data_IF_631754342712
#
_entry.id   IF_631754342712
#
_cell.length_a   1.000
_cell.length_b   1.000
_cell.length_c   1.000
_cell.angle_alpha   90.00
_cell.angle_beta   90.00
_cell.angle_gamma   90.00
#
_symmetry.space_group_name_H-M   'P 1'
#
loop_
_entity.id
_entity.type
_entity.pdbx_description
1 polymer ?
#
# COMPACT_ATOMS: atom_id res chain seq x y z
N UNK A 1 22.75 8.47 -3.91
CA UNK A 1 22.78 6.61 -3.05
C UNK A 1 23.39 5.86 -3.92
N UNK A 2 24.17 5.49 -3.67
CA UNK A 2 24.65 3.87 -4.19
C UNK A 2 23.66 2.93 -4.29
N UNK A 3 24.51 2.23 -5.68
CA UNK A 3 24.13 0.92 -6.25
C UNK A 3 23.71 -0.30 -4.96
N UNK A 4 24.41 -0.15 -4.07
CA UNK A 4 24.62 -0.73 -3.02
C UNK A 4 23.19 -0.70 -1.64
N UNK A 5 23.22 0.41 -1.64
CA UNK A 5 22.20 0.92 -0.68
C UNK A 5 20.82 0.89 -1.52
N UNK A 6 20.49 0.85 -3.36
CA UNK A 6 19.65 0.72 -3.85
C UNK A 6 19.25 -1.27 -3.58
N UNK A 7 20.05 -1.83 -3.77
CA UNK A 7 20.09 -3.27 -3.43
C UNK A 7 19.58 -3.67 -2.30
N UNK A 8 20.14 -3.16 -1.22
CA UNK A 8 20.16 -3.52 -0.18
C UNK A 8 18.48 -3.52 0.34
N UNK A 9 17.61 -2.53 0.05
CA UNK A 9 16.64 -1.88 0.20
C UNK A 9 15.67 -3.09 -0.19
N UNK A 10 16.09 -3.25 -1.91
CA UNK A 10 15.30 -3.98 -2.50
C UNK A 10 15.42 -5.62 -1.81
N UNK A 11 16.41 -5.92 -1.84
CA UNK A 11 16.89 -7.49 -1.06
C UNK A 11 16.30 -7.75 -0.44
N UNK A 12 16.08 -6.96 1.06
CA UNK A 12 16.10 -7.05 2.56
C UNK A 12 14.32 -6.99 2.43
N UNK A 13 13.64 -6.48 1.84
CA UNK A 13 12.44 -6.44 2.03
C UNK A 13 11.98 -7.81 0.93
N UNK A 14 12.34 -7.92 0.15
CA UNK A 14 12.12 -9.32 -0.66
C UNK A 14 12.49 -10.40 0.56
N UNK A 15 13.69 -10.84 0.77
CA UNK A 15 14.23 -11.76 1.66
C UNK A 15 13.43 -12.17 3.14
N UNK A 16 12.84 -11.14 3.52
CA UNK A 16 12.04 -10.86 4.72
C UNK A 16 10.60 -11.44 4.20
N UNK A 17 9.94 -10.91 3.08
CA UNK A 17 9.02 -11.27 2.51
C UNK A 17 8.89 -13.03 1.86
N UNK A 18 9.52 -13.11 1.46
CA UNK A 18 9.79 -14.62 0.72
C UNK A 18 9.98 -15.58 1.74
N UNK A 19 10.91 -15.38 3.01
CA UNK A 19 10.71 -16.42 4.27
C UNK A 19 9.84 -16.74 5.23
N UNK A 20 8.96 -15.19 5.64
CA UNK A 20 7.82 -15.23 5.93
C UNK A 20 6.47 -15.86 5.51
N UNK A 21 6.71 -15.56 4.44
CA UNK A 21 5.01 -15.86 3.30
C UNK A 21 5.07 -17.35 3.33
N UNK A 22 5.48 -17.82 3.45
CA UNK A 22 5.21 -19.78 3.44
C UNK A 22 4.87 -20.07 4.41
N UNK A 23 5.55 -19.43 6.02
CA UNK A 23 5.06 -20.00 7.22
C UNK A 23 3.63 -19.34 8.03
N UNK A 24 3.54 -18.14 7.28
CA UNK A 24 2.41 -17.79 7.32
C UNK A 24 1.15 -18.46 6.68
N UNK A 25 1.61 -18.81 5.17
CA UNK A 25 0.73 -19.89 5.43
C UNK A 25 0.39 -20.82 5.55
N UNK A 26 1.16 -21.80 5.93
CA UNK A 26 0.75 -22.50 6.45
C UNK A 26 0.49 -22.25 8.23
N UNK A 27 -0.02 -21.26 8.81
CA UNK A 27 -0.25 -20.92 10.16
C UNK A 27 -1.87 -21.04 9.80
N UNK A 28 -2.06 -19.84 8.66
CA UNK A 28 -3.17 -19.81 8.17
C UNK A 28 -4.13 -21.11 8.00
N UNK A 29 -3.57 -21.93 7.28
CA UNK A 29 -4.17 -23.27 6.78
C UNK A 29 -4.37 -24.11 8.31
N UNK A 30 -3.95 -24.45 8.99
CA UNK A 30 -3.23 -24.30 10.06
C UNK A 30 -4.93 -23.99 11.05
N UNK A 31 -5.33 -22.96 10.95
CA UNK A 31 -6.37 -22.37 11.79
C UNK A 31 -7.73 -21.84 10.55
N UNK A 32 -7.59 -22.71 9.41
CA UNK A 32 -8.82 -22.80 8.67
C UNK A 32 -9.05 -21.07 8.69
N UNK A 33 -8.09 -20.55 8.00
CA UNK A 33 -8.41 -18.97 7.96
C UNK A 33 -8.54 -18.54 6.41
N UNK A 34 -9.17 -19.47 5.78
CA UNK A 34 -9.67 -19.43 4.63
C UNK A 34 -10.71 -18.03 4.19
N UNK A 35 -10.21 -17.24 2.78
CA UNK A 35 -11.34 -16.40 2.31
C UNK A 35 -12.86 -17.02 2.25
N UNK A 36 -14.40 -16.90 2.80
CA UNK A 36 -15.27 -16.99 2.36
C UNK A 36 -15.54 -16.05 0.97
N UNK A 37 -15.80 -16.75 0.15
CA UNK A 37 -16.57 -16.47 -1.41
C UNK A 37 -17.89 -16.22 -1.55
N UNK A 38 -17.88 -14.86 -1.83
CA UNK A 38 -19.57 -13.96 -2.12
C UNK A 38 -20.17 -15.54 -3.05
N UNK A 39 -21.28 -16.07 -2.47
CA UNK A 39 -21.99 -17.22 -3.47
C UNK A 39 -22.67 -16.39 -4.46
N UNK A 40 -22.70 -15.07 -5.01
CA UNK A 40 -23.24 -14.40 -6.10
C UNK A 40 -22.51 -14.09 -7.15
N UNK A 41 -21.11 -14.65 -6.83
CA UNK A 41 -19.77 -14.42 -8.17
C UNK A 41 -19.92 -15.41 -9.11
N UNK A 42 -19.37 -15.31 -9.94
CA UNK A 42 -18.60 -16.53 -11.06
C UNK A 42 -18.36 -17.46 -10.36
N UNK A 43 -19.22 -19.11 -11.25
CA UNK A 43 -18.59 -19.87 -10.66
C UNK A 43 -17.24 -20.41 -10.82
N UNK A 44 -16.44 -20.08 -11.43
CA UNK A 44 -15.09 -19.81 -11.43
C UNK A 44 -14.47 -19.48 -10.00
N UNK A 45 -14.88 -18.80 -9.57
CA UNK A 45 -14.17 -18.10 -8.21
C UNK A 45 -14.69 -18.74 -6.95
N UNK A 46 -15.70 -20.17 -6.78
CA UNK A 46 -15.78 -20.61 -5.89
C UNK A 46 -14.54 -21.47 -5.79
N UNK A 47 -13.95 -22.07 -6.59
CA UNK A 47 -12.60 -22.95 -6.54
C UNK A 47 -11.60 -22.04 -5.93
N UNK A 48 -11.62 -21.12 -5.55
CA UNK A 48 -10.70 -20.25 -4.66
C UNK A 48 -10.91 -19.89 -3.05
N UNK A 49 -12.22 -20.76 -3.11
CA UNK A 49 -12.81 -21.18 -1.44
C UNK A 49 -11.67 -22.06 -0.72
N UNK A 50 -11.22 -20.97 0.68
CA UNK A 50 -10.22 -21.73 1.94
C UNK A 50 -8.84 -21.54 0.87
N UNK A 51 -8.47 -20.39 0.12
CA UNK A 51 -7.03 -19.98 -0.05
C UNK A 51 -6.94 -18.99 1.10
N UNK A 52 -5.52 -18.89 1.72
CA UNK A 52 -5.11 -17.66 2.90
C UNK A 52 -5.40 -16.59 2.09
N UNK A 53 -6.06 -15.74 3.00
CA UNK A 53 -6.12 -13.98 3.25
C UNK A 53 -5.09 -13.41 3.84
N UNK A 54 -5.36 -11.93 4.47
CA UNK A 54 -4.18 -11.20 4.84
C UNK A 54 -2.66 -11.67 4.73
N UNK A 55 -2.27 -11.78 3.51
CA UNK A 55 -1.21 -12.10 3.15
C UNK A 55 -0.56 -10.54 3.10
N UNK A 56 -1.04 -9.43 3.48
CA UNK A 56 -0.29 -8.29 3.72
C UNK A 56 0.43 -8.08 4.92
N UNK A 57 0.11 -8.85 5.94
CA UNK A 57 0.75 -9.03 7.11
C UNK A 57 1.98 -8.84 7.02
N UNK A 58 2.09 -10.13 5.98
CA UNK A 58 3.93 -9.97 6.09
C UNK A 58 4.54 -9.28 5.17
N UNK A 59 4.17 -8.96 3.98
CA UNK A 59 5.18 -7.80 3.40
C UNK A 59 5.01 -6.58 3.69
N UNK A 60 3.83 -5.95 4.38
CA UNK A 60 4.03 -4.68 5.34
C UNK A 60 4.65 -4.62 6.32
N UNK A 61 4.85 -5.72 7.29
CA UNK A 61 6.44 -5.79 7.67
C UNK A 61 7.63 -5.82 7.97
N UNK A 62 7.32 -6.57 6.70
CA UNK A 62 8.94 -6.61 5.82
C UNK A 62 9.32 -5.24 5.04
N UNK A 63 8.26 -4.24 4.75
CA UNK A 63 7.98 -2.84 4.37
C UNK A 63 8.68 -2.20 5.46
N UNK A 64 7.87 -2.24 6.21
CA UNK A 64 8.35 -1.46 7.70
C UNK A 64 9.84 -1.78 8.25
N UNK A 65 10.26 -2.95 8.88
CA UNK A 65 11.17 -3.57 9.01
C UNK A 65 12.85 -2.14 8.06
N UNK A 66 12.42 -2.99 7.01
CA UNK A 66 13.27 -2.41 5.94
C UNK A 66 13.12 -0.42 5.49
N UNK A 67 11.79 -0.36 5.58
CA UNK A 67 11.74 1.20 5.75
C UNK A 67 12.27 2.01 6.86
N UNK A 68 12.70 1.31 8.04
CA UNK A 68 13.63 2.01 9.36
C UNK A 68 14.82 1.45 9.40
N UNK A 69 15.22 -0.01 9.04
CA UNK A 69 16.92 -0.20 9.38
C UNK A 69 17.66 0.33 8.23
N UNK A 70 17.33 0.32 7.04
CA UNK A 70 17.56 0.93 5.92
C UNK A 70 18.58 2.10 5.88
N UNK A 71 17.20 3.22 6.11
CA UNK A 71 17.35 4.73 6.69
C UNK A 71 18.56 4.97 7.33
N UNK A 72 18.65 3.87 8.34
CA UNK A 72 19.07 4.51 9.90
C UNK A 72 20.81 4.14 9.01
N UNK A 73 20.73 3.09 8.73
CA UNK A 73 22.10 2.53 8.57
C UNK A 73 23.13 3.18 7.54
N UNK A 74 22.06 4.46 6.57
CA UNK A 74 22.75 5.06 5.32
C UNK A 74 22.75 6.35 5.43
N UNK A 75 22.35 6.73 7.10
CA UNK A 75 21.84 8.37 6.97
C UNK A 75 20.93 9.00 6.42
N UNK A 76 19.73 8.33 5.91
CA UNK A 76 18.72 8.70 5.47
C UNK A 76 17.02 8.68 6.18
N UNK A 77 17.35 8.80 7.11
CA UNK A 77 15.89 8.45 8.18
C UNK A 77 15.67 10.01 8.18
N UNK A 78 14.57 10.35 7.42
CA UNK A 78 14.12 11.74 7.64
C UNK A 78 12.52 11.32 8.20
N UNK A 79 11.98 12.87 8.41
CA UNK A 79 10.50 12.73 8.70
C UNK A 79 9.60 12.46 7.98
N UNK A 80 10.03 12.13 6.30
CA UNK A 80 9.59 12.31 5.19
C UNK A 80 9.03 10.87 5.06
N UNK A 81 10.14 9.92 5.28
CA UNK A 81 10.46 7.97 5.14
C UNK A 81 9.14 7.95 6.47
N UNK A 82 9.48 8.43 7.59
CA UNK A 82 8.33 7.79 8.87
C UNK A 82 7.29 8.31 8.79
N UNK A 83 6.73 9.68 7.88
CA UNK A 83 5.21 9.80 7.42
C UNK A 83 4.95 8.59 6.75
N UNK A 84 6.04 8.20 5.76
CA UNK A 84 5.65 6.86 4.41
C UNK A 84 4.90 5.64 5.47
N UNK A 85 6.42 5.22 6.83
CA UNK A 85 5.97 3.96 7.05
C UNK A 85 4.61 4.10 8.30
N UNK A 86 4.76 5.32 8.46
CA UNK A 86 3.11 5.50 9.62
C UNK A 86 1.58 5.36 8.69
N UNK A 87 1.82 6.11 7.34
CA UNK A 87 0.72 5.93 6.51
C UNK A 87 0.82 4.40 6.40
N UNK A 88 1.65 3.44 5.64
CA UNK A 88 1.33 2.12 5.22
C UNK A 88 0.68 1.30 6.86
N UNK A 89 1.45 1.62 7.73
CA UNK A 89 0.87 1.43 9.43
C UNK A 89 -0.52 1.70 9.37
N UNK A 90 -1.08 2.64 9.55
CA UNK A 90 -1.83 3.29 9.54
C UNK A 90 -3.62 2.52 8.93
N UNK A 91 -3.30 2.56 7.40
CA UNK A 91 -4.31 2.05 6.25
C UNK A 91 -3.71 0.45 6.65
N UNK A 92 -3.18 -0.01 6.68
CA UNK A 92 -2.71 -1.89 7.10
C UNK A 92 -3.90 -2.06 7.89
N UNK A 93 -3.41 -1.51 9.64
CA UNK A 93 -4.21 -1.17 10.53
C UNK A 93 -5.57 -1.54 10.17
N UNK A 94 -6.22 -0.24 9.03
CA UNK A 94 -7.60 -0.26 8.98
C UNK A 94 -7.94 -1.80 8.08
N UNK A 95 -7.31 -2.14 7.24
CA UNK A 95 -7.33 -3.45 6.69
C UNK A 95 -7.42 -5.22 7.46
N UNK A 96 -6.49 -4.80 8.07
CA UNK A 96 -6.15 -5.75 9.49
C UNK A 96 -7.66 -5.86 10.01
N UNK A 97 -7.93 -4.96 10.83
CA UNK A 97 -9.44 -5.27 11.54
C UNK A 97 -10.33 -5.15 10.40
N UNK A 98 -10.63 -5.11 9.94
CA UNK A 98 -11.80 -5.11 8.62
C UNK A 98 -11.42 -7.23 8.17
N UNK A 99 -10.52 -7.21 7.90
CA UNK A 99 -10.01 -8.67 7.17
C UNK A 99 -10.16 -9.49 8.74
N UNK A 100 -9.87 -9.32 10.35
CA UNK A 100 -10.18 -9.61 10.99
C UNK A 100 -11.66 -9.78 11.22
N UNK A 101 -12.98 -8.84 11.60
CA UNK A 101 -13.59 -8.89 11.61
C UNK A 101 -14.76 -10.12 10.36
N UNK A 102 -14.13 -10.24 9.49
CA UNK A 102 -14.51 -11.06 8.68
C UNK A 102 -14.31 -12.77 8.94
N UNK A 103 -13.25 -12.45 9.08
CA UNK A 103 -12.46 -13.81 9.84
C UNK A 103 -13.31 -14.75 11.14
N UNK A 104 -13.52 -13.60 12.07
CA UNK A 104 -13.70 -13.96 13.47
C UNK A 104 -15.16 -14.16 13.34
N UNK A 105 -16.04 -13.30 12.64
CA UNK A 105 -17.50 -13.77 12.47
C UNK A 105 -18.06 -14.52 11.46
N UNK A 106 -16.69 -15.13 10.80
CA UNK A 106 -16.85 -15.97 9.29
C UNK A 106 -18.02 -15.71 8.59
N UNK A 107 -17.95 -14.12 7.85
CA UNK A 107 -18.73 -13.71 6.93
C UNK A 107 -18.53 -12.73 6.63
N UNK A 108 -18.73 -12.35 5.23
CA UNK A 108 -17.66 -11.21 4.06
C UNK A 108 -18.09 -9.88 4.30
N UNK A 109 -18.90 -9.94 5.30
CA UNK A 109 -18.88 -8.42 5.60
C UNK A 109 -17.77 -8.02 6.80
N UNK A 110 -16.70 -7.10 6.50
CA UNK A 110 -16.01 -6.47 7.92
C UNK A 110 -16.56 -5.30 8.44
N UNK A 111 -15.86 -4.07 7.99
CA UNK A 111 -16.35 -2.88 8.43
C UNK A 111 -17.67 -2.49 8.01
N UNK A 112 -18.56 -1.72 8.31
CA UNK A 112 -19.55 -0.75 7.81
C UNK A 112 -18.56 0.40 6.68
N UNK A 113 -19.40 0.43 5.53
CA UNK A 113 -18.79 1.56 4.85
C UNK A 113 -18.30 2.50 4.83
N UNK A 114 -19.41 3.60 6.37
CA UNK A 114 -18.82 4.58 6.85
C UNK A 114 -18.02 4.56 8.09
N UNK A 115 -17.46 3.47 8.61
CA UNK A 115 -16.83 2.90 9.58
C UNK A 115 -15.35 2.97 8.65
N UNK A 116 -15.08 2.02 7.38
CA UNK A 116 -14.10 2.05 6.85
C UNK A 116 -13.96 3.49 6.64
N UNK A 117 -14.49 3.99 5.60
CA UNK A 117 -14.14 5.36 5.44
C UNK A 117 -13.42 6.37 6.80
N UNK A 118 -14.32 6.51 7.90
CA UNK A 118 -14.05 7.27 8.99
C UNK A 118 -11.96 6.98 9.58
N UNK A 119 -12.21 5.68 9.90
CA UNK A 119 -10.75 5.20 9.93
C UNK A 119 -9.48 5.74 8.73
N UNK A 120 -10.23 5.83 7.48
CA UNK A 120 -9.27 6.01 6.27
C UNK A 120 -8.93 8.00 6.54
N UNK A 121 -10.05 8.50 6.78
CA UNK A 121 -10.05 10.39 7.22
C UNK A 121 -8.84 10.32 8.46
N UNK A 122 -9.28 9.87 9.12
CA UNK A 122 -8.40 9.63 10.45
C UNK A 122 -6.89 9.39 9.99
N UNK A 123 -6.74 8.47 9.74
CA UNK A 123 -5.25 8.17 9.10
C UNK A 123 -4.70 9.23 8.03
N UNK A 124 -5.50 9.58 7.12
CA UNK A 124 -5.31 11.02 6.22
C UNK A 124 -5.31 12.51 7.27
N UNK A 125 -5.65 12.41 8.22
CA UNK A 125 -5.90 13.72 8.68
C UNK A 125 -4.40 13.60 9.63
N UNK A 126 -3.95 12.33 10.22
CA UNK A 126 -2.78 11.77 10.77
C UNK A 126 -1.45 12.39 10.05
N UNK A 127 -1.59 12.08 8.42
CA UNK A 127 -0.48 11.90 7.46
C UNK A 127 -0.31 13.90 7.38
N UNK A 128 -1.72 14.53 7.06
CA UNK A 128 -1.64 16.03 7.27
C UNK A 128 -1.11 16.53 8.30
N UNK A 129 -1.32 16.01 9.43
CA UNK A 129 -0.46 17.04 10.65
C UNK A 129 0.94 16.40 10.54
N UNK A 130 1.61 15.71 10.04
CA UNK A 130 2.64 15.06 10.15
C UNK A 130 3.01 16.06 8.82
N UNK A 131 2.61 16.32 7.83
CA UNK A 131 3.35 16.98 6.26
C UNK A 131 3.03 18.57 7.34
N UNK A 132 2.09 19.26 7.58
CA UNK A 132 1.97 20.24 8.23
C UNK A 132 3.35 20.61 9.71
N UNK A 133 3.38 19.87 10.45
CA UNK A 133 4.45 20.07 11.48
C UNK A 133 6.03 20.09 10.69
N UNK A 134 6.69 19.53 9.53
CA UNK A 134 7.10 19.57 8.73
C UNK A 134 8.00 20.79 8.15
N UNK A 135 6.30 21.99 8.10
CA UNK A 135 6.57 22.97 7.33
C UNK A 135 6.36 22.39 5.73
N UNK A 136 5.92 21.36 5.28
CA UNK A 136 5.81 21.39 3.74
C UNK A 136 5.40 22.33 3.19
N UNK A 137 5.58 22.40 1.93
CA UNK A 137 4.53 23.72 0.79
C UNK A 137 3.39 22.56 0.80
N UNK A 138 2.10 23.74 0.69
CA UNK A 138 0.98 23.08 0.51
C UNK A 138 0.61 23.92 -1.17
N UNK A 139 1.69 23.29 -1.92
CA UNK A 139 0.98 23.06 -3.62
C UNK A 139 0.64 22.16 -4.06
N UNK A 140 0.39 22.03 -5.23
CA UNK A 140 -0.20 20.92 -6.15
C UNK A 140 0.33 21.10 -7.40
N UNK A 141 0.62 19.93 -7.96
CA UNK A 141 1.51 20.18 -9.26
C UNK A 141 0.71 19.48 -10.14
N UNK A 142 0.02 20.56 -11.08
CA UNK A 142 -1.01 20.43 -12.21
C UNK A 142 -0.12 20.34 -13.72
N UNK A 143 0.63 19.47 -14.15
CA UNK A 143 0.96 19.48 -15.70
C UNK A 143 2.54 20.47 -15.55
N UNK A 144 3.55 20.36 -14.59
CA UNK A 144 4.29 20.65 -14.44
C UNK A 144 4.31 21.98 -13.87
N UNK A 145 2.88 22.45 -13.19
CA UNK A 145 3.19 24.09 -12.54
C UNK A 145 2.38 23.56 -11.79
N UNK A 146 3.02 24.15 -10.09
CA UNK A 146 2.65 23.98 -8.69
C UNK A 146 1.64 25.57 -9.11
N UNK A 147 0.53 25.18 -8.14
CA UNK A 147 -0.22 26.07 -7.71
C UNK A 147 -0.13 26.27 -6.07
N UNK A 148 0.36 27.11 -5.56
CA UNK A 148 0.15 27.08 -3.67
C UNK A 148 -1.18 27.34 -3.69
N UNK A 149 -1.65 26.82 -2.51
CA UNK A 149 -3.04 26.30 -2.15
C UNK A 149 -3.03 26.45 -0.12
N UNK A 150 -4.00 27.03 -0.43
CA UNK A 150 -4.36 27.29 1.44
C UNK A 150 -4.30 25.92 2.20
N UNK A 151 -4.05 25.54 3.36
CA UNK A 151 -4.34 24.51 4.50
C UNK A 151 -5.46 23.90 4.13
N UNK A 152 -6.81 24.32 4.14
CA UNK A 152 -7.91 23.95 4.24
C UNK A 152 -8.37 22.94 2.73
N UNK A 153 -7.92 23.51 1.47
CA UNK A 153 -8.09 23.07 0.60
C UNK A 153 -7.41 22.06 0.01
N UNK A 154 -5.75 22.29 1.17
CA UNK A 154 -4.41 21.09 1.19
C UNK A 154 -5.12 19.61 1.62
N UNK A 155 -5.41 19.96 2.78
CA UNK A 155 -6.28 19.10 3.23
C UNK A 155 -7.52 18.25 3.15
N UNK A 156 -8.47 18.80 2.42
CA UNK A 156 -9.37 18.16 1.50
C UNK A 156 -9.19 17.30 0.71
N UNK A 157 -7.91 17.67 -0.26
CA UNK A 157 -7.30 17.21 -1.56
C UNK A 157 -6.55 15.86 -1.00
N UNK A 158 -5.54 16.02 0.15
CA UNK A 158 -4.84 15.24 1.03
C UNK A 158 -6.48 14.11 1.72
N UNK A 159 -7.26 14.17 2.03
CA UNK A 159 -8.14 13.57 2.58
C UNK A 159 -9.12 12.61 1.56
N UNK A 160 -8.79 13.61 0.55
CA UNK A 160 -9.75 12.81 -0.93
C UNK A 160 -8.47 11.63 -1.59
N UNK A 161 -7.41 12.12 -1.62
CA UNK A 161 -6.43 11.27 -2.02
C UNK A 161 -6.18 9.86 -1.33
N UNK A 162 -5.59 10.22 -0.30
CA UNK A 162 -5.77 9.19 0.46
C UNK A 162 -6.54 7.75 0.90
N UNK A 163 -7.83 8.46 0.53
CA UNK A 163 -9.09 7.69 1.21
C UNK A 163 -9.46 7.13 -0.45
N UNK A 164 -9.25 7.79 -1.74
CA UNK A 164 -9.56 7.65 -3.25
C UNK A 164 -8.71 6.09 -3.69
N UNK A 165 -7.31 6.61 -3.43
CA UNK A 165 -6.48 5.68 -3.75
C UNK A 165 -6.35 4.58 -2.96
N UNK A 166 -6.56 4.58 -1.54
CA UNK A 166 -6.80 3.21 -0.71
C UNK A 166 -7.77 2.57 -1.02
N UNK A 167 -9.06 2.94 -1.55
CA UNK A 167 -10.34 2.00 -2.13
C UNK A 167 -9.94 1.95 -3.58
N UNK A 168 -8.95 2.00 -4.35
CA UNK A 168 -9.03 2.17 -5.63
C UNK A 168 -8.09 0.98 -5.89
N UNK A 169 -7.13 0.88 -5.21
CA UNK A 169 -6.33 -0.05 -4.96
C UNK A 169 -7.49 -1.64 -3.92
N UNK A 170 -7.86 -1.23 -3.29
CA UNK A 170 -8.65 -2.40 -2.71
C UNK A 170 -9.57 -2.75 -3.38
N UNK A 171 -10.20 -1.86 -4.27
CA UNK A 171 -11.24 -2.58 -5.40
C UNK A 171 -10.55 -3.22 -6.40
N UNK A 172 -9.46 -2.92 -7.18
CA UNK A 172 -8.55 -3.63 -8.07
C UNK A 172 -7.84 -5.20 -7.65
N UNK A 173 -8.19 -5.46 -6.07
CA UNK A 173 -7.63 -6.66 -5.83
C UNK A 173 -8.71 -7.58 -5.42
N UNK A 174 -9.44 -8.08 -6.72
CA UNK A 174 -10.01 -9.07 -7.50
C UNK A 174 -9.35 -10.24 -8.27
N UNK A 175 -8.25 -9.82 -8.78
CA UNK A 175 -7.22 -11.07 -9.55
C UNK A 175 -6.26 -11.22 -8.54
N UNK A 176 -6.03 -12.45 -9.06
CA UNK A 176 -4.30 -12.79 -8.53
C UNK A 176 -3.20 -12.50 -9.40
N UNK A 177 -2.24 -11.63 -8.07
CA UNK A 177 -1.28 -11.06 -8.82
C UNK A 177 -1.74 -9.73 -9.14
N UNK A 178 -2.99 -9.72 -9.67
CA UNK A 178 -3.03 -8.10 -10.53
C UNK A 178 -2.41 -6.83 -9.64
N UNK A 179 -3.13 -6.54 -8.53
CA UNK A 179 -2.65 -5.74 -7.55
C UNK A 179 -1.11 -5.46 -7.35
N UNK A 180 -0.24 -6.56 -6.57
CA UNK A 180 1.00 -6.99 -6.54
C UNK A 180 2.03 -6.40 -7.91
N UNK A 181 1.55 -6.82 -9.32
CA UNK A 181 1.64 -6.75 -10.34
C UNK A 181 2.19 -4.89 -10.55
N UNK A 182 0.91 -4.62 -10.54
CA UNK A 182 0.17 -2.88 -10.46
C UNK A 182 1.50 -1.92 -9.90
N UNK A 183 1.01 -2.34 -8.43
CA UNK A 183 1.98 -1.54 -7.45
C UNK A 183 3.27 -1.61 -7.49
N UNK A 184 4.04 -2.87 -8.12
CA UNK A 184 5.57 -2.81 -7.97
C UNK A 184 5.78 -2.01 -9.37
N UNK A 185 4.97 -2.02 -10.52
CA UNK A 185 5.11 -0.57 -11.31
C UNK A 185 5.25 0.39 -11.03
N UNK A 186 3.82 0.82 -10.46
CA UNK A 186 3.71 2.26 -9.70
C UNK A 186 4.51 3.01 -8.78
N UNK A 187 4.89 1.85 -7.81
CA UNK A 187 6.02 2.47 -6.78
C UNK A 187 7.38 2.32 -7.48
N UNK A 188 7.70 2.06 -8.62
CA UNK A 188 8.84 1.93 -9.61
C UNK A 188 8.76 3.15 -10.29
N UNK A 189 7.66 3.63 -10.68
CA UNK A 189 7.97 4.62 -11.67
C UNK A 189 8.09 6.25 -10.26
N UNK A 190 7.53 5.73 -9.44
CA UNK A 190 8.05 6.93 -7.89
C UNK A 190 9.15 6.97 -7.42
N UNK A 191 9.63 5.66 -7.86
CA UNK A 191 11.39 5.68 -7.31
C UNK A 191 12.08 6.17 -8.30
N UNK A 192 11.49 6.48 -9.68
CA UNK A 192 12.69 6.68 -10.70
C UNK A 192 12.41 8.28 -10.45
N UNK A 193 11.02 9.01 -10.27
CA UNK A 193 10.93 9.99 -10.22
C UNK A 193 11.65 11.03 -8.67
N UNK A 194 11.84 10.22 -7.49
CA UNK A 194 12.08 10.57 -6.62
C UNK A 194 13.69 10.63 -6.71
N UNK A 195 14.43 9.36 -7.33
CA UNK A 195 15.71 9.85 -7.54
C UNK A 195 15.95 10.74 -8.02
N UNK A 196 15.64 11.46 -9.31
CA UNK A 196 15.84 12.49 -9.96
C UNK A 196 15.86 13.68 -9.21
N UNK A 197 14.75 13.79 -7.91
CA UNK A 197 14.64 14.71 -7.09
C UNK A 197 15.69 14.79 -5.92
N UNK A 198 16.59 14.04 -6.26
CA UNK A 198 17.51 13.45 -4.73
C UNK A 198 16.40 13.18 -3.60
N UNK A 199 15.97 12.90 -3.58
CA UNK A 199 14.86 12.19 -2.49
C UNK A 199 14.88 11.01 -2.10
N UNK A 200 16.24 10.17 -1.61
CA UNK A 200 16.60 9.10 -1.15
C UNK A 200 15.78 8.27 -0.48
N UNK A 201 15.79 8.75 0.94
CA UNK A 201 14.31 8.51 1.56
C UNK A 201 13.54 7.78 0.97
N UNK A 202 13.22 8.19 0.28
CA UNK A 202 11.69 7.97 -0.63
C UNK A 202 12.03 6.73 -1.50
N UNK A 203 13.01 6.81 -2.08
CA UNK A 203 13.61 5.86 -2.85
C UNK A 203 13.73 4.12 -2.14
N UNK A 204 14.24 4.36 -1.03
CA UNK A 204 14.49 3.65 -0.40
C UNK A 204 13.24 3.18 0.13
N UNK A 205 12.13 3.69 0.42
CA UNK A 205 10.93 3.04 1.07
C UNK A 205 9.76 2.54 -0.29
N UNK A 206 9.92 3.30 -1.53
CA UNK A 206 9.69 2.32 -2.61
C UNK A 206 10.18 1.31 -2.88
N UNK A 207 11.92 1.05 -2.92
CA UNK A 207 12.38 -0.23 -3.62
C UNK A 207 12.17 -1.00 -2.48
N UNK A 208 11.77 -1.16 -1.20
CA UNK A 208 11.59 -1.80 -0.11
C UNK A 208 9.93 -2.28 -0.49
N UNK A 209 9.12 -1.61 -0.57
CA UNK A 209 7.90 -1.50 -1.46
C UNK A 209 7.53 -3.10 -2.65
N UNK A 210 8.68 -2.12 -3.23
CA UNK A 210 8.75 -3.48 -4.92
C UNK A 210 9.48 -4.95 -4.37
N UNK A 211 10.75 -4.76 -3.48
CA UNK A 211 11.33 -6.09 -3.06
C UNK A 211 10.11 -6.78 -2.37
N UNK A 212 9.55 -6.49 -1.33
CA UNK A 212 8.29 -7.51 -0.53
C UNK A 212 7.09 -7.52 -1.38
N UNK A 213 6.94 -6.90 -2.33
CA UNK A 213 5.88 -7.26 -3.80
C UNK A 213 6.40 -8.31 -4.31
N UNK A 214 7.50 -8.07 -5.38
CA UNK A 214 8.34 -9.44 -5.63
C UNK A 214 7.86 -10.46 -5.27
N UNK A 215 8.40 -10.57 -3.95
CA UNK A 215 8.47 -11.77 -3.19
C UNK A 215 7.46 -12.26 -3.25
N UNK A 216 6.20 -11.24 -2.38
CA UNK A 216 4.98 -11.36 -2.30
C UNK A 216 3.96 -12.50 -3.68
N UNK A 217 4.82 -11.79 -5.06
CA UNK A 217 3.38 -12.32 -6.32
C UNK A 217 3.99 -13.86 -6.23
N UNK A 218 5.21 -14.19 -5.94
CA UNK A 218 5.89 -15.45 -6.42
C UNK A 218 4.78 -16.44 -5.49
N UNK A 219 4.17 -16.02 -4.48
CA UNK A 219 2.44 -16.68 -3.67
C UNK A 219 1.04 -16.34 -4.43
N UNK A 220 1.37 -15.23 -4.50
CA UNK A 220 -0.11 -14.38 -5.24
C UNK A 220 -0.32 -14.36 -6.35
N UNK A 221 0.42 -15.21 -7.50
CA UNK A 221 0.13 -15.21 -8.89
C UNK A 221 -0.27 -16.12 -9.22
N UNK A 222 -1.51 -16.45 -10.26
CA UNK A 222 -2.60 -17.11 -10.75
C UNK A 222 -1.37 -18.96 -11.18
N UNK A 223 -2.49 -20.09 -10.21
CA UNK A 223 -3.27 -19.64 -9.34
C UNK A 223 -2.76 -19.60 -7.54
N UNK A 224 -3.43 -18.03 -6.47
CA UNK A 224 -2.71 -17.82 -5.84
C UNK A 224 -3.02 -18.76 -4.54
N UNK A 225 -2.16 -18.58 -3.79
CA UNK A 225 -1.67 -19.50 -2.70
C UNK A 225 -2.25 -19.07 -1.09
N UNK A 226 -2.24 -17.48 -1.61
CA UNK A 226 -2.70 -16.40 -0.76
C UNK A 226 -2.80 -15.30 -0.88
N UNK A 227 -4.25 -14.61 -0.40
CA UNK A 227 -4.54 -12.73 -1.13
C UNK A 227 -4.04 -12.14 -0.20
N UNK A 228 -3.90 -10.63 -0.61
CA UNK A 228 -2.98 -9.90 0.33
C UNK A 228 -4.22 -9.44 1.15
N UNK A 229 -5.62 -9.76 0.97
CA UNK A 229 -6.79 -8.88 2.22
C UNK A 229 -6.46 -7.07 1.71
N UNK A 230 -7.56 -6.73 2.33
CA UNK A 230 -7.39 -5.52 2.78
C UNK A 230 -6.29 -4.81 3.80
N UNK A 231 -6.45 -5.75 4.57
CA UNK A 231 -4.20 -5.00 5.48
C UNK A 231 -3.54 -4.50 4.17
N UNK A 232 -3.43 -5.68 3.29
CA UNK A 232 -2.25 -5.23 1.98
C UNK A 232 -2.86 -4.28 1.09
N UNK A 233 -3.87 -4.36 0.39
CA UNK A 233 -4.36 -3.45 -0.45
C UNK A 233 -4.46 -1.83 0.02
N UNK A 234 -5.08 -1.42 0.85
CA UNK A 234 -5.68 -0.77 1.88
C UNK A 234 -3.96 0.14 1.82
N UNK A 235 -3.35 -0.37 2.61
CA UNK A 235 -1.78 -0.39 2.97
C UNK A 235 -1.05 0.45 1.66
N UNK A 236 -1.03 -0.60 0.86
CA UNK A 236 -0.66 0.07 -0.78
C UNK A 236 -1.06 1.16 -1.32
N UNK A 237 -2.27 1.48 -1.70
CA UNK A 237 -3.03 2.58 -2.22
C UNK A 237 -2.85 3.72 -1.42
N UNK A 238 -2.73 3.44 0.42
CA UNK A 238 -2.20 5.27 1.19
C UNK A 238 -1.26 5.17 0.78
N UNK A 239 0.20 4.59 1.00
CA UNK A 239 1.40 4.72 0.65
C UNK A 239 1.54 5.04 -0.71
N UNK A 240 1.13 4.69 -1.29
CA UNK A 240 1.32 5.36 -3.01
C UNK A 240 0.80 6.70 -3.46
N UNK A 241 -0.44 7.08 -2.32
CA UNK A 241 -1.12 8.29 -2.41
C UNK A 241 -0.02 9.44 -1.63
N UNK A 242 0.31 8.49 -0.96
CA UNK A 242 1.50 9.52 0.11
C UNK A 242 2.56 9.68 -0.19
N UNK A 243 3.13 8.70 -1.02
CA UNK A 243 4.44 8.88 -1.83
C UNK A 243 4.11 9.62 -2.73
N UNK A 244 3.21 10.12 -4.25
CA UNK A 244 2.65 11.18 -4.58
C UNK A 244 2.81 12.67 -4.05
N UNK A 245 2.07 12.50 -3.11
CA UNK A 245 2.21 13.68 -2.40
C UNK A 245 3.60 14.36 -2.00
N UNK A 246 4.39 13.03 -1.27
CA UNK A 246 5.66 13.87 -1.00
C UNK A 246 6.79 13.94 -2.03
N UNK A 247 6.38 13.30 -3.20
CA UNK A 247 7.18 13.93 -4.04
C UNK A 247 6.64 15.04 -5.26
N UNK A 248 5.85 15.49 -4.99
CA UNK A 248 5.13 16.97 -5.60
C UNK A 248 4.89 16.25 -7.05
N UNK A 249 3.92 15.41 -7.21
CA UNK A 249 3.84 14.81 -8.42
C UNK A 249 2.75 13.72 -8.43
N UNK A 250 1.59 14.67 -7.68
CA UNK A 250 0.03 13.89 -7.15
C UNK A 250 -0.64 13.27 -8.72
N UNK A 251 -0.85 14.23 -9.33
CA UNK A 251 -1.61 13.83 -11.10
C UNK A 251 -0.89 13.02 -11.66
N UNK A 252 -0.10 13.36 -11.22
CA UNK A 252 0.73 12.10 -11.99
C UNK A 252 0.19 10.55 -12.17
N UNK A 253 -0.09 10.40 -10.61
CA UNK A 253 -0.36 8.90 -10.19
C UNK A 253 -1.98 8.61 -11.17
N UNK A 254 -2.92 9.81 -11.44
CA UNK A 254 -3.92 9.07 -12.50
C UNK A 254 -3.29 8.09 -13.45
N UNK A 255 -2.33 8.58 -14.06
CA UNK A 255 -1.64 8.00 -15.48
C UNK A 255 -0.99 6.95 -14.89
N UNK A 256 -0.22 7.22 -13.71
CA UNK A 256 0.75 5.57 -13.25
C UNK A 256 -0.19 4.91 -12.58
N UNK A 257 -1.15 5.02 -12.12
CA UNK A 257 -1.96 4.15 -11.42
C UNK A 257 -3.46 4.30 -12.35
N UNK A 258 -3.22 4.26 -13.64
CA UNK A 258 -4.75 4.22 -14.31
C UNK A 258 -5.45 2.76 -13.98
N UNK A 259 -4.84 1.58 -14.48
CA UNK A 259 -5.83 0.62 -13.45
C UNK A 259 -6.60 1.07 -12.89
N UNK A 260 -6.17 1.17 -11.22
CA UNK A 260 -6.60 1.27 -10.09
C UNK A 260 -8.32 2.17 -10.54
N UNK A 261 -7.55 3.86 -11.49
CA UNK A 261 -8.63 4.08 -11.64
C UNK A 261 -9.60 4.02 -12.41
N UNK A 262 -9.22 3.09 -13.57
CA UNK A 262 -10.16 2.26 -14.72
C UNK A 262 -11.05 1.34 -13.59
N UNK A 263 -10.62 0.20 -12.91
CA UNK A 263 -11.63 -0.51 -12.40
C UNK A 263 -12.31 0.02 -11.20
N UNK A 264 -11.77 1.33 -10.31
CA UNK A 264 -13.02 1.92 -9.43
C UNK A 264 -13.94 2.53 -10.48
N UNK A 265 -13.85 3.07 -11.06
CA UNK A 265 -14.52 3.31 -11.96
C UNK A 265 -15.62 2.32 -13.15
N UNK A 266 -14.94 1.24 -12.90
CA UNK A 266 -16.30 0.18 -13.80
C UNK A 266 -16.87 -0.40 -12.46
N UNK A 267 -17.34 0.14 -11.54
CA UNK A 267 -17.75 -0.58 -10.39
C UNK A 267 -18.37 0.97 -9.92
#
# INVERSE_FOLDING_TARGET
MTIFQILTSALSSFILTALFTPLFINYAHKKNQGQMIREEGPKWHQKKSGTPTMGGFVFNIAILITGLWVPLCFDHLTPVVLALDVTLILYGLIGFWDDSIKLFKKQNEGFTPRQKLLCQIIGALIFLAFYHHEKLPYSLAFFGHEVQVGLIVYGLFVIFWLVGFSNAVNLTDGLDGLVSGQAIIAFGAYAIIAYHQKQYDVVIFCLAVIGALFAFLGFNHKPAKIFMGDMGSLALGGALAAVSIMVHHEMLLLLIGIIFVCETLSV
#
